data_IF_632680236207
#
_entry.id   IF_632680236207
#
_cell.length_a   1.000
_cell.length_b   1.000
_cell.length_c   1.000
_cell.angle_alpha   90.00
_cell.angle_beta   90.00
_cell.angle_gamma   90.00
#
_symmetry.space_group_name_H-M   'P 1'
#
loop_
_entity.id
_entity.type
_entity.pdbx_description
1 polymer ?
#
# COMPACT_ATOMS: atom_id res chain seq x y z
N UNK A 1 8.39 9.34 26.82
CA UNK A 1 7.60 9.41 25.76
C UNK A 1 6.24 10.07 25.79
N UNK A 2 6.10 10.83 24.77
CA UNK A 2 5.28 11.98 24.56
C UNK A 2 4.38 10.69 24.11
N UNK A 3 3.43 11.02 24.19
CA UNK A 3 1.82 9.88 23.87
C UNK A 3 1.51 10.22 22.45
N UNK A 4 2.52 9.80 21.17
CA UNK A 4 1.44 10.49 20.02
C UNK A 4 0.21 9.83 20.11
N UNK A 5 -0.52 11.15 19.95
CA UNK A 5 -2.02 11.18 19.42
C UNK A 5 -2.14 11.03 18.03
N UNK A 6 -3.59 10.39 18.27
CA UNK A 6 -4.19 9.99 16.78
C UNK A 6 -5.40 11.34 16.83
N UNK A 7 -5.49 11.71 16.18
CA UNK A 7 -6.62 12.30 15.60
C UNK A 7 -7.25 11.98 14.49
N UNK A 8 -8.65 10.92 14.54
CA UNK A 8 -9.92 10.06 13.78
C UNK A 8 -9.58 11.14 12.43
N UNK A 9 -9.83 9.80 11.74
CA UNK A 9 -9.92 10.24 10.35
C UNK A 9 -11.66 10.60 10.14
N UNK A 10 -11.92 10.87 8.79
CA UNK A 10 -13.22 11.08 8.18
C UNK A 10 -13.84 9.98 7.43
N UNK A 11 -13.76 8.68 7.93
CA UNK A 11 -13.93 7.40 7.67
C UNK A 11 -13.59 6.86 6.74
N UNK A 12 -13.54 7.29 5.68
CA UNK A 12 -12.79 6.97 4.14
C UNK A 12 -11.34 7.43 4.43
N UNK A 13 -10.38 6.87 3.84
CA UNK A 13 -8.89 7.81 4.09
C UNK A 13 -8.34 7.96 2.55
N UNK A 14 -7.60 9.15 2.92
CA UNK A 14 -6.67 9.56 1.86
C UNK A 14 -5.48 9.11 1.20
N UNK A 15 -5.96 7.69 0.66
CA UNK A 15 -5.24 6.82 0.20
C UNK A 15 -4.21 7.10 -1.03
N UNK A 16 -5.73 8.47 -1.85
CA UNK A 16 -4.81 8.91 -2.59
C UNK A 16 -3.67 9.72 -3.14
N UNK A 17 -3.50 10.26 -1.75
CA UNK A 17 -2.53 11.37 -1.26
C UNK A 17 -1.13 9.94 -1.01
N UNK A 18 -1.71 9.37 -0.66
CA UNK A 18 -0.56 8.23 -0.24
C UNK A 18 0.43 7.30 -1.14
N UNK A 19 -0.31 7.20 -2.18
CA UNK A 19 -0.28 7.15 -3.74
C UNK A 19 0.67 7.75 -4.51
N UNK A 20 -0.02 9.04 -4.52
CA UNK A 20 0.24 10.15 -5.40
C UNK A 20 1.64 10.86 -5.04
N UNK A 21 2.16 10.30 -3.41
CA UNK A 21 3.40 10.62 -2.89
C UNK A 21 4.59 8.92 -3.17
N UNK A 22 3.83 8.04 -3.42
CA UNK A 22 4.71 6.96 -4.18
C UNK A 22 4.63 7.43 -5.47
N UNK A 23 4.19 7.71 -6.82
CA UNK A 23 4.58 8.58 -7.86
C UNK A 23 5.87 9.05 -7.50
N UNK A 24 5.79 10.36 -6.29
CA UNK A 24 6.57 11.35 -6.46
C UNK A 24 7.94 10.29 -6.10
N UNK A 25 7.90 9.81 -4.97
CA UNK A 25 9.17 9.27 -4.92
C UNK A 25 9.99 8.37 -6.38
N UNK A 26 8.92 7.89 -6.98
CA UNK A 26 9.48 6.76 -7.48
C UNK A 26 9.70 7.68 -8.84
N UNK A 27 9.26 8.99 -9.12
CA UNK A 27 10.15 9.97 -9.95
C UNK A 27 11.28 10.50 -9.96
N UNK A 28 11.89 10.38 -8.72
CA UNK A 28 12.78 10.96 -7.99
C UNK A 28 13.98 9.95 -7.77
N UNK A 29 13.63 8.66 -7.27
CA UNK A 29 14.07 7.70 -7.52
C UNK A 29 13.41 6.08 -7.56
N UNK A 30 13.29 5.15 -8.41
CA UNK A 30 12.84 4.19 -9.00
C UNK A 30 12.55 3.07 -7.84
N UNK A 31 11.22 3.14 -7.22
CA UNK A 31 10.81 2.30 -6.52
C UNK A 31 10.28 1.00 -7.28
N UNK A 32 10.28 -0.13 -6.61
CA UNK A 32 9.85 -1.33 -7.14
C UNK A 32 8.67 -1.90 -6.62
N UNK A 33 8.16 -1.50 -5.45
CA UNK A 33 6.78 -2.18 -4.74
C UNK A 33 6.07 -0.92 -3.95
N UNK A 34 4.88 -0.87 -3.48
CA UNK A 34 4.19 -0.23 -2.65
C UNK A 34 3.61 -1.43 -1.55
N UNK A 35 3.57 -0.69 -0.43
CA UNK A 35 3.27 -1.22 0.97
C UNK A 35 2.01 -0.97 1.06
N UNK A 36 0.79 -0.77 0.99
CA UNK A 36 -0.56 -0.45 1.41
C UNK A 36 -1.02 -0.86 2.61
N UNK A 37 -1.12 -0.67 4.42
CA UNK A 37 -2.30 -1.14 5.03
C UNK A 37 -2.99 0.10 5.74
N UNK A 38 -4.15 -0.68 5.73
CA UNK A 38 -5.19 0.32 6.13
C UNK A 38 -6.43 -0.40 6.98
N UNK A 39 -7.16 -0.16 7.38
CA UNK A 39 -8.29 -0.43 8.08
C UNK A 39 -9.78 0.16 6.91
N UNK A 40 -9.50 1.25 6.32
CA UNK A 40 -10.91 1.66 5.37
C UNK A 40 -10.40 2.34 4.37
N UNK A 41 -11.55 2.18 3.76
CA UNK A 41 -11.12 2.02 1.61
C UNK A 41 -10.98 3.70 1.69
N UNK A 42 -10.36 3.83 0.18
CA UNK A 42 -10.14 5.08 -0.52
C UNK A 42 -11.39 5.86 -0.22
N UNK A 43 -11.04 7.60 -0.21
CA UNK A 43 -12.00 8.47 -0.58
C UNK A 43 -12.51 7.93 -1.89
N UNK A 44 -13.73 8.38 -1.92
CA UNK A 44 -14.56 8.48 -3.75
C UNK A 44 -13.85 10.00 -4.25
N UNK A 45 -14.62 9.93 -5.14
CA UNK A 45 -14.13 11.88 -5.89
C UNK A 45 -15.00 13.05 -4.92
N UNK A 46 -16.40 11.99 -4.80
CA UNK A 46 -17.46 13.25 -4.00
C UNK A 46 -16.53 13.76 -2.87
N UNK A 47 -16.09 12.68 -1.89
CA UNK A 47 -15.60 12.75 -0.48
C UNK A 47 -14.14 13.99 -0.80
N UNK A 48 -13.72 13.40 -1.62
CA UNK A 48 -12.32 14.34 -1.68
C UNK A 48 -12.45 15.78 -1.74
N UNK A 49 -13.42 15.96 -2.78
CA UNK A 49 -14.09 17.27 -3.24
C UNK A 49 -14.78 18.19 -2.15
N UNK A 50 -15.74 17.27 -1.23
CA UNK A 50 -16.30 17.82 0.19
C UNK A 50 -15.15 18.00 1.40
N UNK A 51 -14.52 17.16 1.44
CA UNK A 51 -13.34 17.28 1.90
C UNK A 51 -12.55 18.61 2.12
N UNK A 52 -12.30 18.89 0.64
CA UNK A 52 -11.03 19.78 0.62
C UNK A 52 -11.58 20.71 -0.02
N UNK A 53 -13.23 21.18 0.53
CA UNK A 53 -13.98 22.35 0.19
C UNK A 53 -14.15 22.84 1.78
N UNK A 54 -14.17 22.02 3.08
CA UNK A 54 -13.79 22.51 4.20
C UNK A 54 -12.60 23.36 4.75
N UNK A 55 -11.59 23.36 3.73
CA UNK A 55 -10.22 24.42 3.84
C UNK A 55 -10.49 25.68 2.66
N UNK A 56 -11.00 25.42 2.24
CA UNK A 56 -11.46 26.35 0.56
C UNK A 56 -10.45 25.91 0.03
N UNK A 57 -10.26 26.88 -1.39
CA UNK A 57 -9.72 26.95 -2.82
C UNK A 57 -8.59 27.59 -2.33
N UNK A 58 -8.49 28.70 -1.29
CA UNK A 58 -6.79 29.78 -1.06
C UNK A 58 -6.09 29.04 -0.09
N UNK A 59 -6.78 28.35 0.83
CA UNK A 59 -5.71 27.18 1.43
C UNK A 59 -5.29 26.27 0.84
N UNK A 60 -5.89 25.18 -0.38
CA UNK A 60 -5.34 24.54 -0.71
C UNK A 60 -3.89 24.86 -2.05
N UNK A 61 -4.62 26.23 -2.35
CA UNK A 61 -3.54 26.49 -3.58
C UNK A 61 -2.16 27.12 -2.91
N UNK A 62 -1.72 27.48 -1.78
CA UNK A 62 -0.59 27.73 -0.89
C UNK A 62 0.17 26.21 -0.63
N UNK A 63 -0.10 25.09 -1.35
CA UNK A 63 0.47 23.52 -0.60
C UNK A 63 0.38 23.19 -2.09
N UNK A 64 1.88 22.07 -1.19
CA UNK A 64 1.60 21.15 -2.66
C UNK A 64 1.06 20.03 -3.11
N UNK A 65 -0.88 19.84 -2.88
CA UNK A 65 -1.75 19.60 -2.49
C UNK A 65 -2.79 20.15 -3.01
N UNK A 66 -2.42 21.20 -3.99
CA UNK A 66 -3.20 22.22 -4.80
C UNK A 66 -4.08 21.15 -6.16
N UNK A 67 -3.82 20.78 -6.58
CA UNK A 67 -4.47 19.70 -7.86
C UNK A 67 -4.72 18.60 -6.81
N UNK A 68 -6.18 18.20 -6.62
CA UNK A 68 -6.47 16.91 -6.20
C UNK A 68 -6.25 16.30 -7.24
N UNK A 69 -6.75 14.77 -6.53
CA UNK A 69 -6.20 13.48 -7.44
C UNK A 69 -7.04 12.36 -6.57
N UNK A 70 -7.23 11.64 -7.27
CA UNK A 70 -8.11 10.38 -7.39
C UNK A 70 -6.94 9.14 -6.76
N UNK A 71 -7.73 8.02 -5.70
CA UNK A 71 -6.53 6.18 -5.87
C UNK A 71 -6.86 5.89 -7.23
N UNK A 72 -7.67 5.89 -7.99
CA UNK A 72 -7.53 5.50 -9.71
C UNK A 72 -6.76 5.66 -10.16
N UNK A 73 -6.67 7.61 -10.09
CA UNK A 73 -5.60 8.15 -11.16
C UNK A 73 -4.30 8.27 -10.96
N UNK A 74 -4.06 8.24 -9.66
CA UNK A 74 -2.42 7.54 -8.69
C UNK A 74 -2.35 6.13 -9.13
N UNK A 75 -3.09 5.58 -8.77
CA UNK A 75 -3.16 4.20 -9.26
C UNK A 75 -2.48 3.81 -10.80
N UNK A 76 -3.37 3.86 -11.62
CA UNK A 76 -3.03 4.11 -12.88
C UNK A 76 -1.89 4.55 -13.42
N UNK A 77 -0.97 5.10 -12.72
CA UNK A 77 0.42 5.63 -12.97
C UNK A 77 1.17 4.83 -12.45
N UNK A 78 1.24 4.08 -11.35
CA UNK A 78 1.94 2.99 -10.73
C UNK A 78 1.68 1.57 -11.65
N UNK A 79 0.52 1.18 -12.46
CA UNK A 79 0.12 0.24 -13.23
C UNK A 79 1.47 0.48 -14.79
N UNK A 80 1.35 2.06 -14.81
CA UNK A 80 2.01 2.11 -16.03
C UNK A 80 3.14 1.64 -16.05
N UNK A 81 4.03 2.10 -14.85
CA UNK A 81 5.39 2.43 -14.40
C UNK A 81 5.43 0.80 -13.91
N UNK A 82 4.80 -0.44 -13.72
CA UNK A 82 5.03 -1.73 -13.44
C UNK A 82 5.36 -2.12 -12.42
N UNK A 83 4.79 -1.19 -11.54
CA UNK A 83 4.92 -1.18 -9.91
C UNK A 83 3.92 -1.89 -9.11
N UNK A 84 4.17 -3.15 -8.26
CA UNK A 84 2.99 -3.85 -7.75
C UNK A 84 2.43 -2.91 -6.05
N UNK A 85 1.23 -2.86 -6.32
CA UNK A 85 0.99 -2.37 -4.84
C UNK A 85 0.27 -3.28 -4.32
N UNK A 86 1.16 -4.13 -2.93
CA UNK A 86 0.55 -4.77 -1.98
C UNK A 86 -0.33 -4.26 -0.71
N UNK A 87 -1.42 -4.84 -0.80
CA UNK A 87 -2.48 -4.14 -0.11
C UNK A 87 -2.69 -5.34 1.15
N UNK A 88 -2.57 -4.66 2.24
CA UNK A 88 -3.02 -5.21 3.26
C UNK A 88 -3.75 -4.78 4.27
N UNK A 89 -5.32 -5.38 4.54
CA UNK A 89 -6.48 -4.49 5.45
C UNK A 89 -6.40 -5.29 6.85
N UNK A 90 -6.40 -4.48 7.83
CA UNK A 90 -6.70 -4.87 9.35
C UNK A 90 -8.26 -5.27 9.50
N UNK A 91 -8.86 -4.19 8.34
CA UNK A 91 -10.22 -4.40 8.81
C UNK A 91 -11.10 -4.63 7.82
N UNK A 92 -12.40 -5.63 7.69
CA UNK A 92 -12.91 -6.05 6.57
C UNK A 92 -13.39 -4.83 5.74
N UNK A 93 -13.83 -3.83 5.63
CA UNK A 93 -14.51 -2.79 5.65
C UNK A 93 -13.68 -1.82 4.63
N UNK A 94 -12.42 -2.55 4.40
CA UNK A 94 -11.03 -2.15 3.28
C UNK A 94 -10.88 -2.87 2.10
N UNK A 95 -11.38 -4.64 3.03
CA UNK A 95 -11.43 -5.58 1.90
C UNK A 95 -11.13 -5.05 0.47
N UNK A 96 -12.54 -4.87 -0.21
CA UNK A 96 -12.85 -5.09 -1.35
C UNK A 96 -12.09 -3.96 -2.58
N UNK A 97 -11.97 -2.95 -1.92
CA UNK A 97 -10.94 -1.97 -2.36
C UNK A 97 -9.59 -2.65 -2.16
N UNK A 98 -9.15 -2.94 -1.46
CA UNK A 98 -7.62 -3.20 -1.09
C UNK A 98 -7.47 -4.32 -1.93
N UNK A 99 -8.56 -5.52 -1.89
CA UNK A 99 -8.33 -6.70 -3.12
C UNK A 99 -7.83 -6.13 -4.78
N UNK A 100 -9.33 -5.13 -4.84
CA UNK A 100 -9.27 -4.27 -6.42
C UNK A 100 -8.06 -3.30 -6.79
N UNK A 101 -7.14 -2.65 -5.75
CA UNK A 101 -6.31 -1.99 -5.62
C UNK A 101 -4.81 -3.02 -5.86
N UNK A 102 -4.52 -4.41 -5.32
CA UNK A 102 -3.64 -5.08 -5.53
C UNK A 102 -3.69 -6.16 -6.92
N UNK A 103 -4.84 -6.74 -7.14
CA UNK A 103 -5.33 -7.28 -8.70
C UNK A 103 -4.78 -6.44 -9.52
N UNK A 104 -5.27 -5.36 -9.61
CA UNK A 104 -5.22 -4.04 -10.96
C UNK A 104 -3.35 -4.26 -10.95
N UNK A 105 -2.85 -3.99 -10.10
CA UNK A 105 -0.94 -3.80 -9.61
C UNK A 105 -0.59 -5.36 -9.79
N UNK A 106 -0.82 -6.35 -9.78
CA UNK A 106 -0.24 -7.64 -9.90
C UNK A 106 0.56 -7.95 -7.91
N UNK A 107 -0.09 -6.94 -7.27
CA UNK A 107 0.11 -7.09 -5.85
C UNK A 107 -0.64 -7.87 -5.40
N UNK A 108 0.16 -8.40 -3.92
CA UNK A 108 -0.84 -9.24 -3.18
C UNK A 108 -1.56 -8.81 -2.11
N UNK A 109 -2.73 -9.24 -1.65
CA UNK A 109 -3.63 -8.45 -1.13
C UNK A 109 -4.31 -9.65 0.16
N UNK A 110 -3.87 -9.30 1.33
CA UNK A 110 -4.07 -10.31 2.89
C UNK A 110 -4.82 -9.37 4.32
N UNK A 111 -5.50 -10.14 4.93
CA UNK A 111 -5.96 -9.85 6.14
C UNK A 111 -4.79 -9.69 7.29
N UNK A 112 -4.15 -8.27 7.80
CA UNK A 112 -3.32 -8.05 8.38
C UNK A 112 -3.85 -8.06 9.82
N UNK A 113 -3.75 -9.31 10.87
CA UNK A 113 -3.74 -8.92 12.43
C UNK A 113 -2.21 -8.40 12.73
N UNK A 114 -2.62 -6.97 13.10
CA UNK A 114 -1.12 -5.81 13.79
C UNK A 114 -1.11 -6.74 15.17
N UNK A 115 -1.76 -7.75 15.86
CA UNK A 115 -1.78 -7.71 17.02
C UNK A 115 -0.95 -8.94 17.15
N UNK A 116 -0.60 -10.11 16.03
CA UNK A 116 -0.72 -10.83 15.85
C UNK A 116 1.17 -11.03 15.89
N UNK A 117 2.30 -12.12 15.64
CA UNK A 117 3.57 -11.65 15.62
C UNK A 117 3.56 -12.24 13.78
N UNK A 118 2.52 -13.06 14.00
CA UNK A 118 2.29 -13.63 11.66
C UNK A 118 2.26 -12.09 11.24
N UNK A 119 1.87 -11.17 11.39
CA UNK A 119 1.89 -9.92 11.18
C UNK A 119 2.95 -9.34 10.42
N UNK A 120 3.77 -9.48 11.57
CA UNK A 120 5.11 -8.79 11.50
C UNK A 120 5.78 -9.92 10.37
N UNK A 121 5.44 -11.32 10.60
CA UNK A 121 6.24 -12.34 9.28
C UNK A 121 5.87 -12.21 8.09
N UNK A 122 4.54 -11.80 8.11
CA UNK A 122 4.10 -12.05 7.09
C UNK A 122 4.49 -10.61 5.62
N UNK A 123 4.53 -9.36 6.36
CA UNK A 123 5.31 -8.56 6.18
C UNK A 123 6.91 -8.37 5.81
N UNK A 124 7.45 -9.05 6.39
CA UNK A 124 9.15 -9.33 6.84
C UNK A 124 9.57 -10.32 5.00
N UNK A 125 8.40 -11.16 5.15
CA UNK A 125 8.40 -12.04 3.93
C UNK A 125 8.16 -11.46 3.06
N UNK A 126 7.48 -10.86 2.49
CA UNK A 126 6.82 -9.84 1.64
C UNK A 126 7.70 -9.19 1.16
N UNK A 127 8.48 -7.86 1.90
CA UNK A 127 9.35 -7.54 1.32
C UNK A 127 11.14 -7.87 1.31
N UNK A 128 11.60 -9.15 2.07
CA UNK A 128 12.61 -9.51 1.64
C UNK A 128 12.37 -10.44 0.69
N UNK A 129 11.84 -11.08 -0.29
CA UNK A 129 10.71 -11.69 -1.35
C UNK A 129 11.19 -11.26 -2.16
N UNK A 130 10.27 -9.75 -1.94
CA UNK A 130 10.55 -8.94 -3.21
C UNK A 130 12.00 -8.23 -3.74
N UNK A 131 12.33 -8.01 -2.55
CA UNK A 131 13.88 -7.56 -2.40
C UNK A 131 15.27 -8.61 -3.16
N UNK A 132 15.11 -9.82 -3.05
CA UNK A 132 15.87 -10.73 -3.35
C UNK A 132 15.27 -10.82 -4.97
N UNK A 133 14.15 -11.23 -5.29
CA UNK A 133 14.05 -11.28 -6.82
C UNK A 133 14.47 -10.05 -7.59
N UNK A 134 14.44 -9.03 -6.91
CA UNK A 134 14.70 -7.53 -7.84
C UNK A 134 16.56 -7.66 -8.01
N UNK A 135 16.61 -8.08 -6.77
CA UNK A 135 18.40 -8.12 -7.41
C UNK A 135 18.80 -9.49 -7.88
N UNK A 136 18.32 -10.62 -7.83
CA UNK A 136 18.75 -11.45 -8.75
C UNK A 136 18.43 -11.36 -9.82
N UNK A 137 17.54 -10.57 -10.40
CA UNK A 137 16.62 -10.35 -11.53
C UNK A 137 16.08 -11.30 -12.10
N UNK A 138 15.73 -11.68 -13.62
CA UNK A 138 15.43 -12.56 -13.89
C UNK A 138 16.28 -13.92 -14.25
N UNK A 139 17.91 -14.24 -13.66
CA UNK A 139 18.87 -14.70 -13.80
C UNK A 139 18.82 -15.72 -12.97
N UNK A 140 18.77 -15.20 -11.34
CA UNK A 140 18.51 -15.86 -10.24
C UNK A 140 17.30 -15.21 -8.92
N UNK A 141 16.87 -14.52 -9.26
CA UNK A 141 15.85 -13.98 -8.87
C UNK A 141 14.75 -15.21 -7.93
N UNK A 142 14.40 -15.74 -8.44
CA UNK A 142 13.44 -17.08 -8.06
C UNK A 142 14.21 -17.61 -7.23
N UNK A 143 15.42 -18.24 -7.45
CA UNK A 143 16.63 -18.94 -6.75
C UNK A 143 16.43 -18.61 -5.60
N UNK A 144 16.76 -17.14 -4.98
CA UNK A 144 17.29 -16.43 -4.19
C UNK A 144 15.80 -16.67 -3.04
N UNK A 145 14.72 -16.39 -3.95
CA UNK A 145 13.26 -16.57 -2.70
C UNK A 145 13.11 -17.77 -2.27
N UNK A 146 13.49 -18.29 -3.29
CA UNK A 146 13.07 -19.91 -2.78
C UNK A 146 14.40 -20.64 -1.97
N UNK A 147 15.55 -19.90 -1.79
CA UNK A 147 16.46 -20.31 -0.71
C UNK A 147 16.27 -19.68 0.48
N UNK A 148 15.74 -18.05 0.80
CA UNK A 148 14.77 -17.67 1.52
C UNK A 148 13.89 -18.65 2.23
N UNK A 149 13.12 -19.13 1.43
CA UNK A 149 11.73 -19.92 2.14
C UNK A 149 12.32 -21.11 2.57
N UNK A 150 13.61 -22.02 2.18
CA UNK A 150 13.96 -23.41 2.73
C UNK A 150 14.62 -22.75 3.79
N UNK A 151 14.97 -21.66 4.10
CA UNK A 151 15.84 -20.88 5.18
C UNK A 151 15.03 -20.80 6.47
N UNK A 152 13.97 -19.75 6.09
CA UNK A 152 13.17 -19.60 6.86
C UNK A 152 11.35 -19.74 6.44
N UNK A 153 11.35 -20.85 6.78
CA UNK A 153 9.99 -22.07 6.60
C UNK A 153 8.63 -20.85 7.40
N UNK A 154 7.45 -20.66 6.12
CA UNK A 154 6.46 -19.75 6.73
C UNK A 154 6.11 -20.86 8.43
N UNK A 155 6.16 -19.47 9.66
CA UNK A 155 5.68 -19.67 10.39
C UNK A 155 4.05 -20.20 10.83
N UNK A 156 3.50 -19.33 9.67
CA UNK A 156 2.09 -18.92 9.67
C UNK A 156 0.84 -19.71 8.25
N UNK A 157 1.38 -20.82 7.76
CA UNK A 157 0.32 -21.59 7.01
C UNK A 157 -0.31 -22.12 8.14
N UNK A 158 -1.29 -21.92 8.64
CA UNK A 158 -2.31 -22.29 9.06
C UNK A 158 -3.33 -23.10 7.42
N UNK A 159 -3.19 -24.26 7.64
CA UNK A 159 -4.26 -24.90 6.89
C UNK A 159 -5.24 -24.52 6.65
N UNK A 160 -6.03 -24.16 5.67
CA UNK A 160 -7.18 -24.23 5.53
C UNK A 160 -7.89 -25.84 4.61
N UNK A 161 -7.95 -26.72 5.45
CA UNK A 161 -8.87 -27.85 4.94
C UNK A 161 -10.52 -27.86 4.62
#
# INVERSE_FOLDING_TARGET
>A
MNKINVEGGWTNEAIEIGLWYANKEHEREPITQVILIGDAPPNNLDEVQMKRDQFGKKYWKETRFREPTYYATELDKLIENGIPVHAFYVETRAKDKFEEIARKTQGKCESLDINSSIGGDMLADLVTEQILNNVGGAAIGQELVNAYRKKFPQSYTSTCE
#
